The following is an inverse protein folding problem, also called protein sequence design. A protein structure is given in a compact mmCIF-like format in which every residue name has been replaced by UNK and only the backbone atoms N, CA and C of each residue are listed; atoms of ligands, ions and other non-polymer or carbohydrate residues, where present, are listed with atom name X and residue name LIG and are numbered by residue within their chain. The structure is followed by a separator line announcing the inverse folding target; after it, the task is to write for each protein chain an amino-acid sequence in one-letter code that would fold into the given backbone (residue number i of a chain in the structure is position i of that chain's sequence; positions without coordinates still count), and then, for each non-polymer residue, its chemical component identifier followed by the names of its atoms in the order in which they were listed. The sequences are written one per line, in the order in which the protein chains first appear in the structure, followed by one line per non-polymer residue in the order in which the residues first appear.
data_IF_222688635746
#
_entry.id   IF_222688635746
#
_cell.length_a   1.000
_cell.length_b   1.000
_cell.length_c   1.000
_cell.angle_alpha   90.00
_cell.angle_beta   90.00
_cell.angle_gamma   90.00
#
_symmetry.space_group_name_H-M   'P 1'
#
loop_
_entity.id
_entity.type
_entity.pdbx_description
1 polymer ?
#
# COMPACT_ATOMS: atom_id res chain seq x y z
N UNK A 1 9.26 10.33 8.20
CA UNK A 1 8.17 9.99 7.01
C UNK A 1 8.48 10.63 5.80
N UNK A 2 7.98 10.24 4.62
CA UNK A 2 8.31 11.28 3.38
C UNK A 2 6.65 11.03 3.16
N UNK A 3 6.29 11.80 2.13
CA UNK A 3 4.73 12.06 1.47
C UNK A 3 4.65 11.43 0.59
N UNK A 4 3.49 10.19 0.78
CA UNK A 4 3.09 9.38 -0.28
C UNK A 4 3.47 9.54 -1.59
N UNK A 5 3.39 10.47 -2.43
CA UNK A 5 4.06 10.79 -3.68
C UNK A 5 5.78 11.32 -3.69
N UNK A 6 5.94 11.20 -3.09
CA UNK A 6 7.76 11.96 -2.79
C UNK A 6 8.83 10.65 -2.93
N UNK A 7 8.81 8.98 -2.44
CA UNK A 7 9.37 7.86 -2.23
C UNK A 7 10.62 8.14 -3.63
N UNK A 8 12.01 8.03 -2.89
CA UNK A 8 12.33 8.19 -4.50
C UNK A 8 12.77 6.45 -5.15
N UNK A 9 12.63 6.42 -6.04
CA UNK A 9 13.22 4.93 -6.64
C UNK A 9 14.29 4.23 -6.36
N UNK A 10 14.45 3.03 -5.98
CA UNK A 10 15.63 2.33 -5.39
C UNK A 10 15.75 2.55 -3.98
N UNK A 11 16.02 3.56 -3.37
CA UNK A 11 15.37 3.88 -1.89
C UNK A 11 14.44 3.10 -0.81
N UNK A 12 15.30 2.84 0.37
CA UNK A 12 14.19 2.48 1.39
C UNK A 12 13.74 3.84 2.15
N UNK A 13 12.50 4.04 2.15
CA UNK A 13 11.51 4.93 2.96
C UNK A 13 10.26 4.25 3.35
N UNK A 14 9.77 5.06 4.60
CA UNK A 14 8.59 5.12 5.38
C UNK A 14 7.68 5.86 4.69
N UNK A 15 6.32 5.83 4.72
CA UNK A 15 5.28 6.22 4.16
C UNK A 15 4.15 6.20 4.96
N UNK A 16 3.12 7.17 5.05
CA UNK A 16 2.07 6.22 5.65
C UNK A 16 0.93 7.26 5.16
N UNK A 17 -0.30 6.43 4.91
CA UNK A 17 -1.21 7.04 3.67
C UNK A 17 -2.70 5.89 4.16
N UNK A 18 -3.87 6.33 3.80
CA UNK A 18 -4.85 5.26 4.28
C UNK A 18 -4.98 4.63 2.71
N UNK A 19 -5.63 3.27 2.95
CA UNK A 19 -6.33 2.14 1.84
C UNK A 19 -7.31 2.75 1.00
N UNK A 20 -6.88 3.25 0.04
CA UNK A 20 -8.25 3.39 -1.34
C UNK A 20 -8.45 2.59 -1.91
N UNK A 21 -7.85 1.25 -2.05
CA UNK A 21 -8.44 0.32 -3.06
C UNK A 21 -7.56 -0.63 -2.45
N UNK A 22 -8.21 -2.11 -2.28
CA UNK A 22 -7.71 -3.39 -2.25
C UNK A 22 -8.03 -4.06 -3.48
N UNK A 23 -7.85 -4.84 -4.13
CA UNK A 23 -7.65 -5.97 -5.13
C UNK A 23 -6.71 -7.47 -4.99
N UNK A 24 -7.55 -8.38 -5.30
CA UNK A 24 -6.54 -9.68 -5.16
C UNK A 24 -6.83 -10.19 -6.62
N UNK A 25 -5.73 -10.34 -7.26
CA UNK A 25 -5.33 -10.74 -8.40
C UNK A 25 -4.79 -12.24 -8.23
N UNK A 26 -5.21 -13.32 -8.58
CA UNK A 26 -5.06 -14.83 -8.97
C UNK A 26 -4.39 -14.65 -10.08
N UNK A 27 -3.03 -15.45 -10.13
CA UNK A 27 -2.17 -15.74 -11.45
C UNK A 27 -1.63 -17.17 -11.08
N UNK A 28 -1.54 -17.91 -11.69
CA UNK A 28 -0.97 -19.37 -11.71
C UNK A 28 -1.12 -19.86 -10.44
N UNK A 29 -2.22 -19.90 -10.12
CA UNK A 29 -2.78 -20.20 -8.53
C UNK A 29 -2.44 -20.02 -7.63
N UNK A 30 -1.52 -18.70 -7.60
CA UNK A 30 -1.22 -17.89 -6.32
C UNK A 30 -2.01 -16.96 -6.39
N UNK A 31 -2.28 -16.23 -5.33
CA UNK A 31 -3.12 -14.55 -5.24
C UNK A 31 -2.40 -13.74 -4.35
N UNK A 32 -2.04 -12.66 -5.76
CA UNK A 32 -1.16 -11.75 -4.43
C UNK A 32 -2.26 -10.50 -4.91
N UNK A 33 -1.97 -9.81 -3.02
CA UNK A 33 -2.38 -8.40 -2.77
C UNK A 33 -1.92 -7.33 -3.40
N UNK A 34 -2.79 -6.61 -4.09
CA UNK A 34 -2.57 -5.27 -4.20
C UNK A 34 -3.48 -3.74 -3.87
N UNK A 35 -2.51 -3.41 -2.68
CA UNK A 35 -3.68 -2.42 -2.40
C UNK A 35 -2.88 -0.44 -2.64
N UNK A 36 -4.04 0.36 -2.82
CA UNK A 36 -3.32 1.61 -3.36
C UNK A 36 -3.16 2.28 -1.81
N UNK A 37 -2.28 3.22 -1.58
CA UNK A 37 -2.26 3.73 -0.34
C UNK A 37 -1.90 5.13 -1.21
N UNK A 38 -2.76 6.23 -0.29
CA UNK A 38 -2.89 7.30 -0.78
C UNK A 38 -2.73 8.37 0.65
N UNK A 39 -2.51 9.63 0.24
CA UNK A 39 -3.02 11.41 0.96
C UNK A 39 -2.30 12.10 -0.10
N UNK A 40 -2.60 13.27 0.94
CA UNK A 40 -3.07 14.26 -0.20
C UNK A 40 -1.81 15.03 -1.07
N UNK A 41 -0.72 14.06 -1.29
CA UNK A 41 0.54 14.78 -2.34
C UNK A 41 0.11 13.58 -3.13
N UNK A 42 -0.63 12.46 -3.76
CA UNK A 42 -0.81 11.60 -3.98
C UNK A 42 -0.82 9.80 -3.79
N UNK A 43 -0.36 9.28 -4.49
CA UNK A 43 -1.00 7.60 -4.47
C UNK A 43 0.61 6.89 -4.61
N UNK A 44 0.51 5.62 -3.96
CA UNK A 44 1.55 4.65 -4.36
C UNK A 44 0.64 3.17 -4.14
N UNK A 45 1.10 2.11 -5.59
CA UNK A 45 1.08 0.82 -5.19
C UNK A 45 1.78 0.01 -3.91
N UNK A 46 0.82 -0.81 -3.38
CA UNK A 46 2.00 -2.08 -2.19
C UNK A 46 1.34 -3.13 -2.57
N UNK A 47 2.22 -3.87 -3.36
CA UNK A 47 2.28 -5.66 -3.71
C UNK A 47 2.39 -6.51 -2.86
N UNK A 48 1.73 -7.35 -2.07
CA UNK A 48 1.99 -8.48 -1.15
C UNK A 48 1.55 -10.08 -1.83
N UNK A 49 3.21 -10.25 -1.97
CA UNK A 49 3.53 -12.09 -2.48
C UNK A 49 2.27 -12.92 -1.24
N UNK A 50 2.14 -14.18 -2.32
CA UNK A 50 1.22 -14.90 -1.63
C UNK A 50 1.70 -15.35 -0.30
N UNK A 51 0.91 -15.44 0.76
CA UNK A 51 1.48 -15.84 2.18
C UNK A 51 1.84 -14.98 2.98
N UNK A 52 2.51 -13.57 1.98
CA UNK A 52 2.56 -12.18 3.49
C UNK A 52 1.70 -11.36 3.88
N UNK A 53 0.31 -11.84 3.70
CA UNK A 53 -0.62 -10.94 4.47
C UNK A 53 -0.61 -9.71 3.68
N UNK A 54 -1.65 -8.86 4.12
CA UNK A 54 -1.84 -7.19 4.16
C UNK A 54 -2.88 -6.95 3.94
N UNK A 55 -3.15 -5.75 4.24
CA UNK A 55 -4.47 -4.90 4.69
C UNK A 55 -5.74 -5.58 3.86
N UNK A 56 -6.36 -6.06 3.96
CA UNK A 56 -7.92 -6.44 3.44
C UNK A 56 -9.05 -5.55 3.74
N UNK A 57 -8.77 -4.15 3.84
CA UNK A 57 -9.68 -3.53 4.26
C UNK A 57 -9.57 -1.87 3.77
N UNK A 58 -10.78 -1.39 3.21
CA UNK A 58 -10.38 -0.28 2.25
C UNK A 58 -10.58 0.76 3.99
N UNK A 59 -9.80 2.13 3.53
CA UNK A 59 -9.79 3.04 4.31
C UNK A 59 -8.90 3.27 6.12
N UNK A 60 -8.25 1.78 6.38
CA UNK A 60 -7.53 1.67 6.87
C UNK A 60 -6.28 2.74 6.53
N UNK A 61 -5.57 3.34 7.72
CA UNK A 61 -4.67 4.54 8.18
C UNK A 61 -3.23 3.69 8.19
N UNK A 62 -2.35 3.67 6.95
CA UNK A 62 -0.84 2.48 7.28
C UNK A 62 0.25 3.42 7.71
N UNK A 63 1.13 2.92 8.33
CA UNK A 63 3.05 2.90 7.86
C UNK A 63 3.39 2.15 7.20
N UNK A 64 3.86 2.36 6.49
CA UNK A 64 3.99 1.60 5.37
C UNK A 64 6.18 1.43 4.90
N UNK A 65 6.72 0.87 5.27
CA UNK A 65 8.29 0.80 5.18
C UNK A 65 8.84 -0.49 4.35
N UNK A 66 8.90 0.12 3.08
CA UNK A 66 9.80 -0.25 1.89
C UNK A 66 10.75 0.24 1.01
N UNK A 67 11.66 -0.96 -0.05
CA UNK A 67 12.04 0.04 -0.86
C UNK A 67 11.28 0.39 -2.14
N UNK A 68 10.98 1.63 -2.30
CA UNK A 68 10.29 2.26 -3.58
C UNK A 68 11.10 1.57 -4.94
N UNK A 69 9.83 1.90 -5.86
CA UNK A 69 9.97 1.11 -7.62
C UNK A 69 9.59 1.85 -8.10
N UNK A 70 10.18 1.97 -9.39
CA UNK A 70 9.37 2.04 -10.43
C UNK A 70 10.56 1.70 -11.48
N UNK A 71 9.19 1.27 -12.81
CA UNK A 71 9.59 0.65 -13.93
C UNK A 71 9.07 2.10 -15.02
N UNK A 72 10.14 2.08 -15.78
CA UNK A 72 9.53 3.20 -16.68
C UNK A 72 8.80 4.42 -16.08
N UNK A 73 7.83 4.73 -17.14
CA UNK A 73 6.60 5.29 -16.29
C UNK A 73 5.59 4.74 -15.46
N UNK A 74 5.73 3.67 -15.32
CA UNK A 74 4.23 2.92 -14.39
C UNK A 74 4.43 3.78 -13.03
N UNK A 75 3.51 3.71 -12.22
CA UNK A 75 3.10 4.32 -11.06
C UNK A 75 4.00 3.96 -9.76
N UNK A 76 4.14 4.67 -8.77
CA UNK A 76 5.46 4.10 -7.79
C UNK A 76 5.04 2.87 -7.37
N UNK A 77 5.75 2.38 -7.20
CA UNK A 77 5.58 0.41 -5.79
C UNK A 77 6.49 0.39 -4.86
N UNK A 78 5.78 -0.20 -3.70
CA UNK A 78 6.92 -0.94 -3.12
C UNK A 78 5.83 -2.68 -2.83
N UNK A 79 7.14 -3.71 -2.60
CA UNK A 79 7.10 -4.92 -2.96
C UNK A 79 6.96 -5.34 -1.61
N UNK A 80 6.17 -6.48 -0.78
CA UNK A 80 6.27 -6.77 0.23
C UNK A 80 6.86 -5.86 1.90
N UNK A 81 6.77 -4.76 1.38
CA UNK A 81 7.42 -3.47 2.27
C UNK A 81 6.90 -4.41 3.80
N UNK A 82 7.49 -3.71 4.76
CA UNK A 82 6.41 -4.19 6.12
C UNK A 82 5.30 -2.69 6.71
N UNK A 83 4.34 -3.29 6.98
CA UNK A 83 3.29 -2.01 7.36
C UNK A 83 2.95 -2.30 8.88
N UNK A 84 2.21 -1.09 9.20
CA UNK A 84 1.86 -1.20 10.68
C UNK A 84 0.19 -0.63 10.66
N UNK A 85 -0.67 -1.13 11.39
CA UNK A 85 -2.21 -0.24 10.85
C UNK A 85 -1.86 0.69 12.27
N UNK A 86 -2.29 2.01 11.58
CA UNK A 86 -1.91 3.13 12.46
C UNK A 86 -3.43 3.17 12.93
N UNK A 87 -4.60 3.25 11.78
CA UNK A 87 -6.01 3.56 12.53
C UNK A 87 -6.76 2.69 11.42
N UNK A 88 -7.82 2.15 12.13
CA UNK A 88 -8.69 1.36 11.32
C UNK A 88 -9.76 2.15 10.36
N UNK A 89 -10.48 1.50 9.60
CA UNK A 89 -11.14 2.54 8.84
C UNK A 89 -12.42 3.02 10.02
N UNK A 90 -13.47 4.19 9.79
CA UNK A 90 -13.99 4.58 10.46
C UNK A 90 -15.24 4.12 10.00
N UNK A 91 -15.96 3.74 11.27
CA UNK A 91 -17.11 2.66 11.30
C UNK A 91 -18.31 3.66 10.71
N UNK A 92 -18.72 3.45 9.94
CA UNK A 92 -20.25 4.32 9.86
C UNK A 92 -21.04 3.70 11.26
N UNK A 93 -21.34 4.88 11.31
CA UNK A 93 -22.24 4.80 13.01
C UNK A 93 -23.22 4.43 12.37
N UNK A 94 -23.97 3.41 13.05
CA UNK A 94 -25.11 1.86 12.65
C UNK A 94 -26.23 2.79 12.10
N UNK A 95 -26.46 2.33 10.83
CA UNK A 95 -27.67 2.99 10.27
C UNK A 95 -29.27 2.29 11.28
#
# INVERSE_FOLDING_TARGET
MIMVAAPIPGQRGTIEGRVSQVEDITKRRRTFRWIVVGDDSGDIRIAFHPGRGGPDTQGQLLRVTGKARQSGNRPMSMVNPTYHLVEEPAKEPNS
#
